data_IF_992865126985
#
_entry.id   IF_992865126985
#
_cell.length_a   1.000
_cell.length_b   1.000
_cell.length_c   1.000
_cell.angle_alpha   90.00
_cell.angle_beta   90.00
_cell.angle_gamma   90.00
#
_symmetry.space_group_name_H-M   'P 1'
#
loop_
_entity.id
_entity.type
_entity.pdbx_description
1 polymer ?
#
# COMPACT_ATOMS: atom_id res chain seq x y z
N UNK A 1 0.93 -4.71 -21.17
CA UNK A 1 0.54 -4.83 -19.26
C UNK A 1 1.49 -4.36 -18.64
N UNK A 2 1.07 -3.21 -17.78
CA UNK A 2 1.91 -2.43 -16.94
C UNK A 2 1.36 -3.51 -15.38
N UNK A 3 2.65 -4.17 -15.17
CA UNK A 3 2.43 -5.44 -14.50
C UNK A 3 2.29 -4.61 -12.75
N UNK A 4 1.12 -4.09 -12.45
CA UNK A 4 0.44 -3.50 -11.31
C UNK A 4 1.04 -4.09 -9.73
N UNK A 5 0.98 -5.54 -9.59
CA UNK A 5 1.26 -6.30 -8.75
C UNK A 5 2.75 -5.75 -8.09
N UNK A 6 2.74 -5.89 -6.84
CA UNK A 6 3.64 -4.97 -6.05
C UNK A 6 4.01 -6.39 -4.58
N UNK A 7 5.12 -6.91 -4.01
CA UNK A 7 5.08 -7.17 -2.57
C UNK A 7 5.44 -6.36 -1.99
N UNK A 8 4.52 -6.18 -0.63
CA UNK A 8 4.96 -5.18 0.73
C UNK A 8 4.70 -5.71 1.69
N UNK A 9 5.89 -5.37 3.03
CA UNK A 9 5.82 -6.40 4.07
C UNK A 9 4.70 -5.00 5.12
N UNK A 10 4.22 -6.39 5.88
CA UNK A 10 3.04 -5.76 7.13
C UNK A 10 4.23 -5.54 8.04
N UNK A 11 3.36 -4.85 9.31
CA UNK A 11 4.00 -4.41 10.53
C UNK A 11 4.72 -5.82 11.03
N UNK A 12 4.35 -7.17 10.72
CA UNK A 12 4.71 -8.18 11.76
C UNK A 12 6.10 -8.68 10.16
N UNK A 13 6.36 -8.02 9.53
CA UNK A 13 7.23 -8.41 8.27
C UNK A 13 7.22 -9.36 7.58
N UNK A 14 6.12 -9.92 7.27
CA UNK A 14 5.37 -10.99 6.37
C UNK A 14 5.09 -10.04 5.13
N UNK A 15 5.29 -10.79 3.68
CA UNK A 15 5.49 -10.29 2.70
C UNK A 15 3.93 -10.27 2.16
N UNK A 16 3.14 -9.27 1.92
CA UNK A 16 1.54 -9.26 1.65
C UNK A 16 1.61 -8.80 -0.25
N UNK A 17 1.08 -10.15 -1.00
CA UNK A 17 1.02 -9.84 -1.83
C UNK A 17 -0.16 -8.83 -2.33
N UNK A 18 0.30 -7.60 -3.23
CA UNK A 18 -1.09 -6.27 -3.51
C UNK A 18 -1.32 -6.42 -4.84
N UNK A 19 -2.17 -6.87 -5.50
CA UNK A 19 -2.81 -7.18 -7.00
C UNK A 19 -2.10 -6.18 -7.36
N UNK A 20 -3.04 -5.13 -6.99
CA UNK A 20 -3.17 -3.67 -8.16
C UNK A 20 -2.63 -2.60 -7.04
N UNK A 21 -1.21 -1.81 -7.21
CA UNK A 21 -0.79 -1.19 -6.28
C UNK A 21 -1.75 0.30 -6.39
N UNK A 22 -2.10 0.80 -7.17
CA UNK A 22 -3.15 2.04 -7.94
C UNK A 22 -4.05 1.95 -7.12
N UNK A 23 -5.08 0.69 -7.39
CA UNK A 23 -6.14 0.58 -6.42
C UNK A 23 -5.83 0.52 -5.03
N UNK A 24 -4.94 0.14 -4.46
CA UNK A 24 -4.26 -0.29 -2.83
C UNK A 24 -4.36 1.71 -2.59
N UNK A 25 -3.71 1.96 -3.15
CA UNK A 25 -2.93 3.74 -3.27
C UNK A 25 -4.82 4.25 -2.89
N UNK A 26 -5.40 4.16 -4.16
CA UNK A 26 -6.93 4.49 -3.84
C UNK A 26 -7.94 4.58 -2.67
N UNK A 27 -7.77 3.53 -2.36
CA UNK A 27 -8.55 2.96 -0.93
C UNK A 27 -7.51 3.86 -0.11
N UNK A 28 -6.18 3.42 0.43
CA UNK A 28 -5.82 4.25 1.31
C UNK A 28 -6.38 5.89 0.96
N UNK A 29 -6.11 6.79 -0.07
CA UNK A 29 -6.64 7.55 0.19
C UNK A 29 -8.10 8.12 0.33
N UNK A 30 -9.01 6.71 0.26
CA UNK A 30 -10.14 7.30 0.62
C UNK A 30 -10.70 6.80 2.00
N UNK A 31 -10.29 5.98 2.62
CA UNK A 31 -10.25 5.69 3.89
C UNK A 31 -9.30 5.88 4.84
N UNK A 32 -7.83 6.03 4.67
CA UNK A 32 -6.76 5.93 5.63
C UNK A 32 -5.82 7.31 5.26
N UNK A 33 -7.20 8.88 4.45
CA UNK A 33 -5.78 9.82 3.96
C UNK A 33 -4.91 10.37 4.66
N UNK A 34 -5.53 10.50 6.11
CA UNK A 34 -4.35 11.45 6.84
C UNK A 34 -4.47 10.30 8.64
N UNK A 35 -3.57 11.09 9.27
CA UNK A 35 -3.20 10.52 10.52
C UNK A 35 -3.07 8.82 10.75
N UNK A 36 -2.84 8.52 11.94
CA UNK A 36 -2.55 7.05 11.53
C UNK A 36 -3.54 6.35 11.86
N UNK A 37 -3.39 4.95 11.43
CA UNK A 37 -5.12 4.06 11.08
C UNK A 37 -3.83 2.64 11.04
N UNK A 38 -4.90 1.43 11.29
CA UNK A 38 -4.58 0.30 11.25
C UNK A 38 -5.17 -0.13 10.04
N UNK A 39 -4.33 -1.08 8.68
CA UNK A 39 -5.06 -1.46 7.76
C UNK A 39 -5.39 -3.01 7.72
N UNK A 40 -6.41 -3.75 7.47
CA UNK A 40 -6.37 -4.83 7.52
C UNK A 40 -6.29 -5.54 5.90
N UNK A 41 -5.20 -5.76 5.88
CA UNK A 41 -5.11 -6.99 3.88
C UNK A 41 -4.42 -8.38 4.12
N UNK A 42 -5.85 -9.01 3.68
CA UNK A 42 -5.99 -10.53 3.86
C UNK A 42 -5.23 -10.93 5.17
N UNK A 43 -5.54 -10.73 6.09
CA UNK A 43 -4.88 -11.28 7.55
C UNK A 43 -3.69 -10.68 7.77
N UNK A 44 -2.83 -9.65 6.78
CA UNK A 44 -1.69 -8.27 6.90
C UNK A 44 -2.14 -7.00 7.72
N UNK A 45 -1.81 -7.00 8.46
CA UNK A 45 -1.79 -5.47 9.20
C UNK A 45 -0.94 -4.09 8.56
N UNK A 46 -1.09 -3.57 8.39
CA UNK A 46 -0.54 -2.26 7.91
C UNK A 46 -0.92 -1.23 9.18
N UNK A 47 0.52 0.09 9.60
CA UNK A 47 0.33 1.18 10.66
C UNK A 47 0.50 1.87 9.00
N UNK A 48 -0.51 2.60 8.60
CA UNK A 48 -1.08 3.71 7.64
C UNK A 48 -0.57 4.97 8.28
N UNK A 49 0.80 5.23 8.47
CA UNK A 49 1.30 7.00 8.34
C UNK A 49 1.55 7.40 7.29
N UNK A 50 2.03 8.47 7.43
CA UNK A 50 2.53 9.31 6.31
C UNK A 50 3.70 8.90 5.63
N UNK A 51 4.98 8.34 6.18
CA UNK A 51 5.33 7.42 5.49
C UNK A 51 5.36 6.50 4.80
N UNK A 52 4.19 5.34 5.23
CA UNK A 52 3.49 4.42 5.01
C UNK A 52 2.59 4.77 3.12
N UNK A 53 2.11 6.11 3.34
CA UNK A 53 1.27 6.61 2.34
C UNK A 53 2.68 6.99 1.56
N UNK A 54 3.28 7.93 1.83
CA UNK A 54 4.79 7.66 0.90
C UNK A 54 5.36 7.20 0.05
N UNK A 55 5.69 5.97 0.66
CA UNK A 55 6.09 4.53 0.22
C UNK A 55 5.15 3.66 -0.81
N UNK A 56 3.98 3.80 -0.64
CA UNK A 56 2.95 3.43 -1.88
C UNK A 56 2.69 4.26 -2.84
N UNK A 57 2.97 5.78 -2.95
CA UNK A 57 2.99 6.66 -4.05
C UNK A 57 4.24 6.64 -4.69
N UNK A 58 5.02 6.06 -4.52
CA UNK A 58 6.29 5.95 -5.20
C UNK A 58 6.35 4.66 -5.67
N UNK A 59 5.82 3.37 -5.12
CA UNK A 59 5.76 2.22 -6.07
C UNK A 59 4.52 2.53 -7.33
N UNK A 60 3.53 3.39 -6.53
CA UNK A 60 3.14 3.88 -8.10
C UNK A 60 3.93 4.65 -9.24
N UNK A 61 4.70 5.41 -8.94
CA UNK A 61 4.84 5.92 -9.91
C UNK A 61 6.49 5.75 -10.55
N UNK A 62 6.85 4.76 -9.64
CA UNK A 62 8.03 4.00 -10.40
C UNK A 62 7.63 3.03 -11.10
N UNK A 63 5.94 2.68 -11.45
CA UNK A 63 5.63 1.79 -12.46
C UNK A 63 4.99 2.27 -13.65
N UNK A 64 4.83 3.46 -13.65
CA UNK A 64 4.75 4.24 -14.77
C UNK A 64 5.49 4.87 -15.77
N UNK A 65 6.86 4.57 -15.56
CA UNK A 65 8.32 4.60 -16.16
C UNK A 65 8.35 3.34 -17.27
#
# INVERSE_FOLDING_TARGET
MSNLKVTIRDDSGRECPIENIRTFQKHLQLFHKTGVSIHDENGHYFTVDDSFRKKVDDLVRGLSD
#
